data_IF_675893246321
#
_entry.id   IF_675893246321
#
_cell.length_a   1.000
_cell.length_b   1.000
_cell.length_c   1.000
_cell.angle_alpha   90.00
_cell.angle_beta   90.00
_cell.angle_gamma   90.00
#
_symmetry.space_group_name_H-M   'P 1'
#
loop_
_entity.id
_entity.type
_entity.pdbx_description
1 polymer ?
#
# COMPACT_ATOMS: atom_id res chain seq x y z
N UNK A 1 -7.20 -9.42 10.76
CA UNK A 1 -7.60 -8.05 10.80
C UNK A 1 -6.84 -7.56 8.48
N UNK A 2 -4.99 -7.44 9.44
CA UNK A 2 -4.53 -7.21 7.36
C UNK A 2 -4.88 -7.77 6.45
N UNK A 3 -4.94 -9.04 6.13
CA UNK A 3 -5.47 -9.83 5.22
C UNK A 3 -6.47 -8.88 5.06
N UNK A 4 -7.71 -8.71 5.68
CA UNK A 4 -8.90 -7.71 5.14
C UNK A 4 -8.11 -6.43 5.17
N UNK A 5 -7.54 -5.83 5.58
CA UNK A 5 -7.39 -4.47 5.05
C UNK A 5 -6.97 -4.58 3.78
N UNK A 6 -5.90 -4.98 3.41
CA UNK A 6 -5.10 -5.60 1.94
C UNK A 6 -6.39 -5.80 0.74
N UNK A 7 -7.62 -6.28 0.97
CA UNK A 7 -8.94 -6.61 0.01
C UNK A 7 -9.48 -5.67 0.71
N UNK A 8 -9.70 -4.69 1.40
CA UNK A 8 -10.58 -3.98 1.47
C UNK A 8 -9.81 -2.57 0.72
N UNK A 9 -8.88 -2.40 0.41
CA UNK A 9 -7.80 -1.39 -0.17
C UNK A 9 -8.24 -1.96 -1.41
N UNK A 10 -7.98 -3.28 -2.25
CA UNK A 10 -8.18 -4.29 -3.22
C UNK A 10 -9.52 -3.65 -4.05
N UNK A 11 -10.75 -3.71 -3.11
CA UNK A 11 -11.88 -3.54 -3.45
C UNK A 11 -12.09 -2.09 -3.88
N UNK A 12 -11.85 -1.02 -2.93
CA UNK A 12 -11.93 -0.03 -3.24
C UNK A 12 -11.74 1.05 -4.14
N UNK A 13 -10.34 0.61 -3.91
CA UNK A 13 -9.42 1.76 -5.09
C UNK A 13 -10.00 0.55 -6.57
N UNK A 14 -9.97 -0.27 -6.52
CA UNK A 14 -10.48 -0.83 -7.80
C UNK A 14 -11.85 -0.85 -8.37
N UNK A 15 -12.87 -0.42 -7.47
CA UNK A 15 -14.08 -0.17 -7.90
C UNK A 15 -13.92 1.57 -8.61
N UNK A 16 -13.22 2.78 -7.90
CA UNK A 16 -12.67 3.76 -8.24
C UNK A 16 -12.15 3.87 -9.87
N UNK A 17 -10.94 2.56 -9.84
CA UNK A 17 -9.62 2.59 -10.98
C UNK A 17 -9.20 3.75 -10.17
N UNK A 18 -8.68 4.04 -8.86
CA UNK A 18 -8.04 5.96 -8.28
C UNK A 18 -7.52 5.37 -7.47
N UNK A 19 -6.08 5.67 -6.71
CA UNK A 19 -4.77 5.00 -6.05
C UNK A 19 -5.40 6.23 -4.71
N UNK A 20 -5.81 7.27 -5.43
CA UNK A 20 -5.83 8.41 -4.05
C UNK A 20 -6.68 7.93 -2.88
N UNK A 21 -7.47 7.13 -2.92
CA UNK A 21 -8.13 6.57 -1.70
C UNK A 21 -7.71 5.76 -0.77
N UNK A 22 -6.02 5.35 -1.18
CA UNK A 22 -5.68 4.14 0.11
C UNK A 22 -5.58 5.11 1.26
N UNK A 23 -5.06 6.00 1.41
CA UNK A 23 -4.63 6.79 3.11
C UNK A 23 -6.38 6.70 3.74
N UNK A 24 -7.16 7.13 3.09
CA UNK A 24 -8.88 7.41 3.69
C UNK A 24 -9.06 5.82 3.78
N UNK A 25 -8.88 4.70 2.86
CA UNK A 25 -9.64 3.38 3.36
C UNK A 25 -8.97 2.79 4.21
N UNK A 26 -7.18 3.10 4.35
CA UNK A 26 -6.69 2.39 5.40
C UNK A 26 -7.39 2.49 6.68
N UNK A 27 -7.63 3.92 6.78
CA UNK A 27 -7.55 4.66 8.05
C UNK A 27 -9.34 4.09 8.59
N UNK A 28 -10.22 4.32 7.86
CA UNK A 28 -11.60 3.96 7.85
C UNK A 28 -11.65 2.17 8.09
N UNK A 29 -10.98 1.75 7.62
CA UNK A 29 -11.05 0.06 8.07
C UNK A 29 -10.52 -0.11 9.05
N UNK A 30 -9.76 0.88 9.51
CA UNK A 30 -8.59 0.60 11.13
C UNK A 30 -10.15 1.14 12.34
N UNK A 31 -10.14 2.13 11.78
CA UNK A 31 -11.33 2.66 12.92
C UNK A 31 -12.62 1.74 13.01
N UNK A 32 -13.37 1.81 11.92
CA UNK A 32 -14.37 0.54 11.78
C UNK A 32 -14.39 -0.64 12.36
N UNK A 33 -13.27 -1.39 12.05
CA UNK A 33 -12.94 -2.79 12.75
C UNK A 33 -12.68 -3.05 14.27
N UNK A 34 -12.45 -1.63 14.41
CA UNK A 34 -12.00 -1.64 16.43
C UNK A 34 -13.11 -1.15 16.68
N UNK A 35 -14.28 -0.57 16.29
CA UNK A 35 -15.46 -0.11 17.13
C UNK A 35 -16.41 -1.39 16.27
N UNK A 36 -16.26 -2.18 15.52
CA UNK A 36 -17.22 -3.25 14.91
C UNK A 36 -16.77 -4.27 16.26
N UNK A 37 -15.48 -4.64 16.67
CA UNK A 37 -15.23 -5.89 17.51
C UNK A 37 -14.62 -5.77 19.06
N UNK A 38 -14.10 -4.14 19.17
CA UNK A 38 -13.38 -4.25 20.55
C UNK A 38 -12.15 -4.51 20.10
N UNK A 39 -11.56 -4.78 19.19
CA UNK A 39 -10.06 -5.06 18.97
C UNK A 39 -9.05 -4.49 18.60
N UNK A 40 -7.76 -4.49 19.16
CA UNK A 40 -7.50 -3.26 18.17
C UNK A 40 -7.02 -3.54 16.61
N UNK A 41 -7.21 -2.35 15.41
CA UNK A 41 -6.70 -2.37 14.32
C UNK A 41 -5.33 -2.98 13.88
N UNK A 42 -5.44 -3.55 12.22
CA UNK A 42 -3.56 -3.70 12.49
C UNK A 42 -2.56 -2.97 13.13
N UNK A 43 -1.80 -3.95 13.41
CA UNK A 43 -0.29 -2.84 13.64
C UNK A 43 -0.57 -1.89 15.40
N UNK A 44 -1.74 -2.66 15.80
CA UNK A 44 -2.32 -1.98 17.19
C UNK A 44 -2.41 -0.67 17.00
N UNK A 45 -3.18 0.00 16.19
CA UNK A 45 -3.17 1.73 16.07
C UNK A 45 -2.41 1.98 14.86
N UNK A 46 -0.92 1.69 14.85
CA UNK A 46 -0.05 2.01 13.84
C UNK A 46 -0.38 2.36 12.64
N UNK A 47 -0.81 1.68 11.73
CA UNK A 47 -1.67 1.19 10.81
C UNK A 47 -2.60 3.50 10.53
N UNK A 48 -3.37 3.26 11.46
CA UNK A 48 -4.44 4.13 11.03
C UNK A 48 -3.87 5.76 11.35
N UNK A 49 -3.09 5.50 12.26
CA UNK A 49 -2.24 6.65 12.81
C UNK A 49 -1.06 6.97 11.24
N UNK A 50 -0.38 6.14 10.74
CA UNK A 50 0.20 6.15 9.07
C UNK A 50 -0.88 6.92 8.42
N UNK A 51 -2.11 6.14 8.34
CA UNK A 51 -2.95 6.28 7.33
C UNK A 51 -3.47 8.05 7.64
N UNK A 52 -3.21 8.41 8.84
CA UNK A 52 -3.80 9.94 9.11
C UNK A 52 -2.85 11.05 8.33
N UNK A 53 -1.53 10.70 8.57
CA UNK A 53 -0.56 11.16 8.46
C UNK A 53 -0.36 11.43 6.43
N UNK A 54 -0.41 9.69 6.30
CA UNK A 54 -0.38 10.11 4.93
C UNK A 54 -1.37 10.78 4.34
N UNK A 55 -2.82 10.28 4.68
CA UNK A 55 -3.80 11.37 4.21
C UNK A 55 -3.47 12.80 3.76
N UNK A 56 -3.15 13.63 5.15
CA UNK A 56 -2.86 14.83 5.13
C UNK A 56 -1.88 15.12 4.15
N UNK A 57 -0.91 14.20 3.92
CA UNK A 57 0.57 14.58 2.83
C UNK A 57 0.33 14.21 1.76
N UNK A 58 -0.96 13.76 1.28
CA UNK A 58 -1.27 13.78 0.42
C UNK A 58 -2.39 14.97 -0.43
N UNK A 59 -2.86 15.79 0.74
CA UNK A 59 -3.90 16.23 0.42
C UNK A 59 -3.89 17.68 0.94
N UNK A 60 -2.48 18.13 0.80
CA UNK A 60 -2.34 19.38 1.50
C UNK A 60 -0.73 19.97 1.21
N UNK A 61 -0.74 21.35 1.14
CA UNK A 61 0.31 22.18 0.81
C UNK A 61 1.95 21.46 1.34
N UNK A 62 1.70 20.92 2.51
CA UNK A 62 2.91 20.86 3.23
C UNK A 62 4.13 19.53 3.24
N UNK A 63 3.99 19.48 1.74
CA UNK A 63 4.80 18.28 1.41
C UNK A 63 4.00 17.04 1.20
N UNK A 64 4.80 15.72 0.75
CA UNK A 64 4.14 14.78 0.06
C UNK A 64 3.92 14.80 -1.00
N UNK A 65 2.95 13.90 -1.61
CA UNK A 65 2.52 13.89 -2.71
C UNK A 65 1.07 12.69 -3.21
N UNK A 66 1.29 12.56 -4.40
CA UNK A 66 0.33 11.03 -4.60
C UNK A 66 1.36 10.11 -4.23
N UNK A 67 0.10 8.83 -3.82
CA UNK A 67 0.32 7.64 -3.21
C UNK A 67 1.85 6.77 -3.58
N UNK A 68 2.07 6.48 -4.94
CA UNK A 68 3.21 6.32 -5.66
C UNK A 68 4.45 6.89 -5.39
N UNK A 69 4.59 7.76 -4.39
CA UNK A 69 5.67 8.41 -3.87
C UNK A 69 5.80 8.37 -2.10
N UNK A 70 5.76 7.00 -1.89
CA UNK A 70 5.62 6.62 -0.62
C UNK A 70 6.34 5.45 -0.42
N UNK A 71 7.28 5.51 0.59
CA UNK A 71 8.06 4.38 0.86
C UNK A 71 8.08 3.96 2.55
N UNK A 72 8.70 2.54 2.84
CA UNK A 72 8.90 2.62 4.10
C UNK A 72 9.95 3.36 4.95
N UNK A 73 10.51 4.26 4.37
CA UNK A 73 11.61 5.17 4.96
C UNK A 73 10.56 6.67 5.03
N UNK A 74 9.97 7.16 4.44
CA UNK A 74 9.85 8.13 4.23
C UNK A 74 8.82 8.36 5.24
N UNK A 75 9.08 9.68 5.84
CA UNK A 75 8.60 10.06 7.39
C UNK A 75 7.49 10.30 7.59
N UNK A 76 6.45 10.14 7.14
CA UNK A 76 5.53 10.30 6.71
C UNK A 76 4.47 8.92 6.81
N UNK A 77 5.21 7.70 6.13
CA UNK A 77 4.91 6.38 6.33
C UNK A 77 5.56 5.54 6.93
N UNK A 78 6.58 5.94 7.83
CA UNK A 78 7.08 4.90 8.05
C UNK A 78 6.59 4.60 9.29
N UNK A 79 5.96 4.84 10.48
CA UNK A 79 5.54 4.87 11.69
C UNK A 79 5.05 2.69 11.74
N UNK A 80 4.09 2.40 10.76
CA UNK A 80 3.77 1.33 10.59
C UNK A 80 4.54 0.36 9.96
N UNK A 81 4.53 -0.74 10.57
CA UNK A 81 5.72 -1.88 11.04
C UNK A 81 5.29 -2.86 10.02
N UNK A 82 5.19 -3.11 8.46
CA UNK A 82 4.75 -4.01 7.73
C UNK A 82 3.33 -3.48 7.08
N UNK A 83 2.25 -3.39 7.31
CA UNK A 83 0.89 -3.98 6.84
C UNK A 83 0.99 -2.86 5.84
N UNK A 84 1.20 -1.53 6.14
CA UNK A 84 0.77 -0.17 5.51
C UNK A 84 1.00 -0.41 3.72
N UNK A 85 2.66 -0.23 3.40
CA UNK A 85 3.06 0.41 2.38
C UNK A 85 2.40 -0.96 1.18
N UNK A 86 2.48 -2.55 1.50
CA UNK A 86 1.81 -3.10 0.71
C UNK A 86 0.43 -2.70 0.23
N UNK A 87 -0.45 -1.67 0.98
CA UNK A 87 -1.67 -1.47 0.58
C UNK A 87 -1.41 -0.35 -0.40
N UNK A 88 -0.59 0.71 -0.12
CA UNK A 88 -0.45 1.77 -0.78
C UNK A 88 0.28 0.99 -2.64
N UNK A 89 0.96 -0.09 -2.69
CA UNK A 89 1.36 -0.59 -3.58
C UNK A 89 0.41 -1.03 -4.83
N UNK A 90 -0.93 -1.87 -3.92
CA UNK A 90 -1.98 -2.56 -4.76
C UNK A 90 -2.96 -1.49 -5.06
N UNK A 91 -2.88 0.16 -3.89
CA UNK A 91 -3.74 1.04 -4.98
C UNK A 91 -3.21 1.19 -6.14
N UNK A 92 -1.73 1.53 -5.85
CA UNK A 92 -0.94 2.33 -7.43
C UNK A 92 -1.39 1.27 -8.56
N UNK A 93 -1.25 0.19 -8.45
CA UNK A 93 -1.52 -1.29 -9.42
C UNK A 93 -2.59 -1.15 -9.96
N UNK A 94 -3.78 -0.81 -9.17
CA UNK A 94 -5.15 -0.43 -9.84
C UNK A 94 -5.93 0.99 -10.34
N UNK A 95 -4.64 2.02 -9.82
CA UNK A 95 -4.44 3.31 -10.68
C UNK A 95 -4.83 3.45 -12.12
N UNK A 96 -5.75 3.80 -12.75
CA UNK A 96 -5.78 3.85 -14.47
C UNK A 96 -5.04 5.26 -14.92
N UNK A 97 -4.11 5.58 -14.26
CA UNK A 97 -3.32 6.60 -14.56
C UNK A 97 -4.15 7.79 -14.16
N UNK A 98 -4.91 8.09 -12.60
CA UNK A 98 -4.95 9.49 -12.36
C UNK A 98 -4.53 10.05 -11.65
N UNK A 99 -3.25 9.81 -11.33
CA UNK A 99 -2.29 10.53 -10.53
C UNK A 99 -1.33 11.24 -11.68
N UNK A 100 -0.71 12.45 -11.10
CA UNK A 100 0.03 12.95 -11.71
C UNK A 100 1.88 12.43 -11.70
N UNK A 101 2.49 11.92 -10.12
CA UNK A 101 3.80 11.27 -10.36
C UNK A 101 3.42 9.50 -10.53
N UNK A 102 2.94 9.37 -11.86
CA UNK A 102 2.78 7.73 -12.18
C UNK A 102 4.14 6.71 -12.01
N UNK A 103 3.91 5.50 -12.03
CA UNK A 103 5.25 4.99 -12.27
C UNK A 103 5.64 4.95 -13.73
N UNK A 104 4.84 5.53 -14.66
CA UNK A 104 5.68 5.54 -16.20
C UNK A 104 7.02 6.92 -15.67
N UNK A 105 6.56 7.50 -15.02
CA UNK A 105 7.53 8.94 -15.01
C UNK A 105 8.06 9.05 -13.72
N UNK A 106 8.15 7.97 -12.74
CA UNK A 106 9.27 8.40 -11.04
C UNK A 106 10.32 6.76 -11.44
N UNK A 107 9.27 6.10 -12.42
CA UNK A 107 9.91 4.55 -12.24
C UNK A 107 10.33 3.85 -13.55
N UNK A 108 10.40 4.30 -14.80
CA UNK A 108 10.34 3.86 -15.71
C UNK A 108 11.43 2.75 -15.89
N UNK A 109 12.77 3.48 -16.04
CA UNK A 109 13.60 3.12 -15.69
C UNK A 109 13.72 0.99 -14.44
N UNK A 110 13.56 1.74 -13.53
CA UNK A 110 13.24 0.60 -12.54
C UNK A 110 11.89 -0.55 -13.49
N UNK A 111 10.48 -0.14 -13.57
CA UNK A 111 10.21 -0.92 -14.06
C UNK A 111 10.54 -1.99 -15.31
N UNK A 112 11.54 -1.21 -16.03
CA UNK A 112 12.36 -1.73 -17.42
C UNK A 112 13.15 -3.07 -17.14
N UNK A 113 13.97 -2.34 -16.00
CA UNK A 113 15.55 -3.35 -15.46
C UNK A 113 14.87 -4.16 -14.96
N UNK A 114 14.47 -3.87 -13.52
CA UNK A 114 13.58 -4.89 -12.62
C UNK A 114 12.70 -5.58 -12.73
N UNK A 115 11.87 -5.27 -13.92
CA UNK A 115 10.58 -6.25 -14.42
C UNK A 115 11.15 -7.03 -15.11
N UNK A 116 12.18 -6.85 -15.96
CA UNK A 116 12.90 -8.32 -17.09
C UNK A 116 13.22 -9.40 -15.74
N UNK A 117 13.32 -9.32 -14.44
CA UNK A 117 13.46 -9.96 -13.68
C UNK A 117 12.69 -11.21 -12.96
N UNK A 118 12.50 -12.25 -13.31
CA UNK A 118 11.37 -12.96 -13.13
C UNK A 118 11.07 -13.15 -11.51
N UNK A 119 11.98 -13.51 -10.72
CA UNK A 119 12.12 -13.21 -9.66
C UNK A 119 11.46 -12.12 -8.91
N UNK A 120 11.62 -10.86 -9.29
CA UNK A 120 10.92 -9.25 -8.79
C UNK A 120 9.81 -9.39 -9.47
N UNK A 121 9.21 -9.93 -11.10
CA UNK A 121 7.87 -9.76 -11.43
C UNK A 121 7.53 -10.68 -11.31
N UNK A 122 7.59 -11.89 -10.79
CA UNK A 122 6.32 -12.88 -9.98
C UNK A 122 7.24 -13.72 -8.36
N UNK A 123 6.91 -12.33 -7.74
CA UNK A 123 7.89 -12.95 -6.55
C UNK A 123 7.33 -13.86 -5.77
N UNK A 124 5.79 -13.87 -5.90
CA UNK A 124 4.96 -14.96 -5.11
C UNK A 124 5.33 -16.35 -5.54
N UNK A 125 5.46 -16.52 -6.86
CA UNK A 125 5.83 -17.76 -7.17
C UNK A 125 6.84 -18.67 -7.01
N UNK A 126 7.94 -17.37 -6.66
CA UNK A 126 9.50 -17.74 -6.71
C UNK A 126 9.21 -17.71 -5.17
N UNK A 127 8.88 -17.25 -3.91
CA UNK A 127 8.80 -17.45 -3.05
C UNK A 127 8.19 -19.04 -2.61
N UNK A 128 7.22 -19.00 -2.97
CA UNK A 128 6.21 -20.63 -2.72
C UNK A 128 7.13 -21.74 -3.33
N UNK A 129 7.72 -21.45 -4.45
CA UNK A 129 8.45 -22.47 -4.37
C UNK A 129 10.19 -22.93 -3.69
N UNK A 130 10.73 -22.01 -3.56
CA UNK A 130 11.62 -21.70 -2.33
C UNK A 130 11.57 -22.28 -0.93
N UNK A 131 10.02 -22.32 -0.18
CA UNK A 131 9.23 -22.66 0.61
C UNK A 131 9.27 -24.36 0.72
N UNK A 132 8.81 -24.58 -0.60
CA UNK A 132 8.82 -26.51 -1.38
C UNK A 132 10.06 -26.61 -0.96
N UNK A 133 10.77 -25.86 -1.19
CA UNK A 133 12.50 -26.68 -1.11
C UNK A 133 13.16 -27.16 0.47
N UNK A 134 12.78 -25.74 1.05
CA UNK A 134 13.16 -25.89 2.51
C UNK A 134 12.69 -26.37 3.87
N UNK A 135 11.23 -26.56 3.35
CA UNK A 135 10.04 -27.33 4.31
C UNK A 135 10.24 -28.98 4.05
N UNK A 136 11.20 -29.68 2.97
CA UNK A 136 11.20 -30.79 3.03
C UNK A 136 12.33 -31.12 3.94
#
# INVERSE_FOLDING_TARGET
TCAGLLAAVCVNCAAMRAGQAVPSNIMYFCDLIEHETGLPSPDYGRAIATSVSSSFFSHSIYGGGGPGVFHGNHIVTRHSKGPFIPCFTAAMCLDADTLYFTPARTSALYGEVLGAIPEFAEPMKAIAEGAKQIMK
#
